data_IF_696510900139
#
_entry.id   IF_696510900139
#
_cell.length_a   1.000
_cell.length_b   1.000
_cell.length_c   1.000
_cell.angle_alpha   90.00
_cell.angle_beta   90.00
_cell.angle_gamma   90.00
#
_symmetry.space_group_name_H-M   'P 1'
#
loop_
_entity.id
_entity.type
_entity.pdbx_description
1 polymer ?
#
# COMPACT_ATOMS: atom_id res chain seq x y z
N UNK A 1 8.84 -16.80 -23.36
CA UNK A 1 8.00 -17.50 -22.17
C UNK A 1 6.91 -16.48 -21.43
N UNK A 2 5.74 -16.73 -21.96
CA UNK A 2 5.00 -16.00 -21.60
C UNK A 2 3.89 -16.71 -20.19
N UNK A 3 4.06 -17.96 -20.47
CA UNK A 3 3.18 -19.06 -19.69
C UNK A 3 3.32 -18.57 -17.96
N UNK A 4 4.42 -18.66 -17.79
CA UNK A 4 5.30 -18.54 -16.64
C UNK A 4 4.56 -17.02 -15.42
N UNK A 5 4.26 -15.97 -16.53
CA UNK A 5 4.06 -14.74 -16.27
C UNK A 5 2.58 -14.89 -15.97
N UNK A 6 1.39 -15.46 -16.69
CA UNK A 6 -0.03 -15.90 -16.64
C UNK A 6 -0.34 -16.36 -15.49
N UNK A 7 0.30 -17.54 -14.94
CA UNK A 7 0.32 -18.23 -13.81
C UNK A 7 1.01 -17.47 -12.48
N UNK A 8 1.72 -16.63 -12.68
CA UNK A 8 2.04 -15.94 -11.28
C UNK A 8 0.75 -14.69 -10.96
N UNK A 9 0.41 -14.08 -11.78
CA UNK A 9 -0.57 -12.98 -11.82
C UNK A 9 -1.96 -13.96 -11.32
N UNK A 10 -2.14 -15.36 -12.04
CA UNK A 10 -3.55 -15.87 -11.67
C UNK A 10 -2.78 -16.57 -9.91
N UNK A 11 -2.15 -16.89 -9.54
CA UNK A 11 -1.60 -17.19 -7.88
C UNK A 11 -1.98 -15.90 -7.19
N UNK A 12 -1.49 -14.24 -7.83
CA UNK A 12 -1.95 -13.79 -6.87
C UNK A 12 -3.23 -13.22 -7.11
N UNK A 13 -3.71 -12.76 -7.61
CA UNK A 13 -5.25 -13.41 -7.43
C UNK A 13 -5.71 -13.87 -6.93
N UNK A 14 -5.64 -15.37 -6.80
CA UNK A 14 -6.50 -16.01 -6.23
C UNK A 14 -6.02 -15.89 -4.86
N UNK A 15 -4.88 -15.38 -4.69
CA UNK A 15 -4.69 -15.45 -2.96
C UNK A 15 -5.66 -13.79 -2.27
N UNK A 16 -4.82 -12.85 -3.42
CA UNK A 16 -6.17 -11.51 -2.56
C UNK A 16 -7.25 -12.15 -2.22
N UNK A 17 -8.41 -12.78 -3.39
CA UNK A 17 -9.76 -13.25 -3.29
C UNK A 17 -9.66 -13.96 -1.82
N UNK A 18 -8.54 -15.14 -1.49
CA UNK A 18 -9.09 -15.85 -0.33
C UNK A 18 -8.77 -15.25 0.77
N UNK A 19 -7.93 -13.98 0.82
CA UNK A 19 -8.18 -13.15 1.80
C UNK A 19 -9.01 -11.97 2.45
N UNK A 20 -10.12 -11.97 1.08
CA UNK A 20 -11.04 -11.12 1.50
C UNK A 20 -11.97 -12.26 1.74
N UNK A 21 -12.32 -13.52 1.22
CA UNK A 21 -13.16 -14.48 1.41
C UNK A 21 -12.77 -14.77 3.03
N UNK A 22 -11.98 -14.84 3.87
CA UNK A 22 -11.69 -15.10 4.83
C UNK A 22 -12.45 -14.04 6.15
N UNK A 23 -11.96 -12.69 5.39
CA UNK A 23 -12.37 -11.71 6.27
C UNK A 23 -14.34 -11.68 6.50
N UNK A 24 -14.54 -12.07 5.31
CA UNK A 24 -15.92 -11.82 5.04
C UNK A 24 -16.67 -13.34 6.04
N UNK A 25 -15.46 -14.01 5.75
CA UNK A 25 -16.44 -15.21 6.82
C UNK A 25 -16.48 -14.98 8.55
N UNK A 26 -15.13 -13.87 8.72
CA UNK A 26 -14.71 -13.56 10.03
C UNK A 26 -16.18 -12.80 10.39
N UNK A 27 -16.67 -11.89 9.65
CA UNK A 27 -17.52 -10.97 9.86
C UNK A 27 -19.15 -11.68 10.02
N UNK A 28 -19.34 -12.72 9.22
CA UNK A 28 -20.31 -13.40 9.52
C UNK A 28 -20.48 -14.03 10.89
N UNK A 29 -19.01 -15.03 11.39
CA UNK A 29 -19.35 -15.24 12.31
C UNK A 29 -19.42 -14.39 13.61
N UNK A 30 -18.98 -13.67 13.76
CA UNK A 30 -19.30 -12.18 14.92
C UNK A 30 -20.63 -11.92 14.94
N UNK A 31 -20.61 -11.00 13.72
CA UNK A 31 -22.48 -10.73 13.69
C UNK A 31 -23.63 -12.01 13.59
N UNK A 32 -23.33 -13.62 13.64
CA UNK A 32 -24.07 -14.31 12.92
C UNK A 32 -25.17 -13.84 11.94
N UNK A 33 -24.69 -13.47 10.99
CA UNK A 33 -25.30 -13.48 10.03
C UNK A 33 -25.40 -14.48 9.14
N UNK A 34 -26.72 -14.89 8.69
CA UNK A 34 -27.23 -15.91 8.03
C UNK A 34 -26.49 -15.66 6.47
N UNK A 35 -26.49 -16.91 5.90
CA UNK A 35 -25.69 -17.15 4.72
C UNK A 35 -26.16 -16.25 3.43
N UNK A 36 -27.62 -15.69 3.58
CA UNK A 36 -28.65 -15.00 1.99
C UNK A 36 -27.90 -13.58 2.55
N UNK A 37 -27.77 -13.14 4.09
CA UNK A 37 -27.65 -12.05 4.13
C UNK A 37 -26.58 -11.25 3.69
N UNK A 38 -26.89 -9.65 3.13
CA UNK A 38 -26.03 -8.78 2.35
C UNK A 38 -25.05 -8.46 3.02
N UNK A 39 -23.94 -9.20 3.07
CA UNK A 39 -22.53 -8.77 4.15
C UNK A 39 -22.21 -7.15 4.39
N UNK A 40 -22.32 -6.32 3.54
CA UNK A 40 -21.80 -5.08 3.34
C UNK A 40 -22.41 -4.32 4.42
N UNK A 41 -24.03 -4.43 5.02
CA UNK A 41 -23.98 -3.69 5.93
C UNK A 41 -23.29 -4.35 7.67
N UNK A 42 -22.62 -5.18 7.97
CA UNK A 42 -22.12 -5.88 8.53
C UNK A 42 -20.36 -5.29 8.42
N UNK A 43 -19.87 -5.30 7.82
CA UNK A 43 -18.45 -4.85 7.27
C UNK A 43 -18.24 -3.04 7.45
N UNK A 44 -19.72 -2.23 6.87
CA UNK A 44 -19.45 -1.14 7.63
C UNK A 44 -20.03 -0.87 8.91
N UNK A 45 -21.15 -1.59 9.38
CA UNK A 45 -20.65 -1.65 11.28
C UNK A 45 -19.48 -1.77 11.77
N UNK A 46 -18.72 -2.93 11.34
CA UNK A 46 -17.48 -3.37 12.11
C UNK A 46 -16.23 -2.44 12.01
N UNK A 47 -16.48 -0.93 10.80
CA UNK A 47 -15.64 -0.13 11.12
C UNK A 47 -14.23 -1.15 10.22
N UNK A 48 -14.17 -2.26 9.99
CA UNK A 48 -13.17 -2.79 9.42
C UNK A 48 -12.86 -1.66 8.26
N UNK A 49 -11.60 -1.62 7.99
CA UNK A 49 -10.93 -1.21 6.79
C UNK A 49 -10.59 -2.21 5.56
N UNK A 50 -10.77 -1.75 4.17
CA UNK A 50 -10.79 -3.09 3.46
C UNK A 50 -9.33 -3.61 3.08
N UNK A 51 -9.34 -4.48 2.67
CA UNK A 51 -7.71 -5.33 2.54
C UNK A 51 -7.04 -4.87 2.08
N UNK A 52 -7.31 -4.27 0.76
CA UNK A 52 -6.83 -3.26 -0.63
C UNK A 52 -6.64 -1.82 0.09
N UNK A 53 -7.46 -1.19 1.31
CA UNK A 53 -7.12 -0.01 1.50
C UNK A 53 -5.66 -0.46 2.82
N UNK A 54 -6.10 -1.13 3.78
CA UNK A 54 -4.46 -1.86 4.65
C UNK A 54 -3.39 -2.03 3.90
N UNK A 55 -3.74 -2.98 2.66
CA UNK A 55 -2.14 -2.83 1.56
C UNK A 55 -1.64 -1.56 1.16
N UNK A 56 -2.80 -0.72 1.44
CA UNK A 56 -1.99 0.41 0.60
C UNK A 56 -1.14 1.41 2.07
N UNK A 57 -2.15 1.54 3.37
CA UNK A 57 -1.46 1.58 4.52
C UNK A 57 -0.23 0.81 4.41
N UNK A 58 -0.27 -0.21 4.78
CA UNK A 58 1.31 -0.68 5.26
C UNK A 58 2.11 -0.48 4.25
N UNK A 59 2.21 -0.45 2.93
CA UNK A 59 2.82 -0.22 1.79
C UNK A 59 3.46 1.11 1.70
N UNK A 60 2.33 1.71 2.33
CA UNK A 60 2.74 3.58 2.31
C UNK A 60 3.71 3.39 4.04
N UNK A 61 3.35 3.09 4.98
CA UNK A 61 4.18 3.09 6.11
C UNK A 61 5.56 2.49 5.73
N UNK A 62 5.61 1.14 5.18
CA UNK A 62 6.72 0.29 5.00
C UNK A 62 7.84 1.61 4.51
N UNK A 63 7.35 2.21 3.39
CA UNK A 63 8.22 3.16 1.91
C UNK A 63 8.22 4.51 2.88
N UNK A 64 7.75 5.34 3.89
CA UNK A 64 8.23 6.20 4.95
C UNK A 64 8.96 5.72 5.73
N UNK A 65 9.43 4.66 6.19
CA UNK A 65 10.08 4.03 7.10
C UNK A 65 11.27 3.61 6.60
N UNK A 66 11.59 3.14 5.21
CA UNK A 66 12.48 3.17 4.58
C UNK A 66 13.04 4.62 4.08
N UNK A 67 12.43 5.17 3.85
CA UNK A 67 12.94 6.72 3.04
C UNK A 67 13.33 7.22 4.84
N UNK A 68 13.06 7.18 5.63
CA UNK A 68 13.43 7.87 6.99
C UNK A 68 14.54 7.45 7.68
N UNK A 69 14.54 6.23 7.61
CA UNK A 69 15.63 5.67 8.25
C UNK A 69 16.73 5.39 7.76
N UNK A 70 16.51 5.15 6.30
CA UNK A 70 17.39 4.77 5.15
C UNK A 70 18.13 2.74 5.61
N UNK A 71 17.39 2.21 5.99
CA UNK A 71 17.25 1.30 6.15
C UNK A 71 16.06 -0.02 5.80
N UNK A 72 16.03 -0.98 5.21
CA UNK A 72 17.69 -1.48 5.16
C UNK A 72 18.02 -0.85 3.67
N UNK A 73 19.58 -0.72 3.64
CA UNK A 73 20.53 -0.11 2.93
C UNK A 73 20.07 -0.47 1.22
N UNK A 74 19.91 -1.83 0.69
CA UNK A 74 19.78 -3.02 -0.43
C UNK A 74 17.90 -2.02 -0.98
N UNK A 75 17.18 -1.47 -0.17
CA UNK A 75 15.89 -1.05 -0.07
C UNK A 75 16.01 0.38 -0.78
N UNK A 76 16.59 1.52 0.46
CA UNK A 76 16.56 2.51 0.59
C UNK A 76 17.38 2.90 -0.89
N UNK A 77 18.59 2.80 -1.36
CA UNK A 77 19.25 2.70 -2.49
C UNK A 77 19.05 2.45 -3.55
N UNK A 78 17.70 1.61 -3.47
CA UNK A 78 16.51 1.66 -4.77
C UNK A 78 15.55 2.75 -5.14
N UNK A 79 15.28 3.97 -3.90
CA UNK A 79 14.45 5.18 -4.13
C UNK A 79 15.79 6.43 -3.84
N UNK A 80 15.39 6.90 -5.50
CA UNK A 80 16.25 7.46 -5.35
C UNK A 80 14.76 9.20 -5.82
N UNK A 81 15.24 10.06 -5.49
CA UNK A 81 14.75 11.70 -5.20
C UNK A 81 14.85 12.24 -6.50
N UNK A 82 13.83 13.06 -6.91
CA UNK A 82 14.00 13.71 -8.53
C UNK A 82 15.00 14.51 -8.93
N UNK A 83 14.88 15.14 -7.22
CA UNK A 83 15.93 16.54 -7.00
C UNK A 83 17.72 15.96 -7.06
N UNK A 84 17.84 14.78 -6.99
CA UNK A 84 19.06 13.65 -7.32
C UNK A 84 19.60 14.24 -8.53
N UNK A 85 18.41 13.13 -9.14
CA UNK A 85 18.93 13.01 -10.88
C UNK A 85 18.59 14.55 -12.00
N UNK A 86 17.72 15.39 -11.51
CA UNK A 86 17.61 16.44 -12.15
C UNK A 86 17.74 17.73 -11.50
N UNK A 87 19.00 18.53 -11.83
CA UNK A 87 18.99 19.76 -11.94
C UNK A 87 17.86 21.19 -11.59
N UNK A 88 16.83 20.70 -12.51
CA UNK A 88 15.34 21.55 -13.04
C UNK A 88 14.91 21.75 -11.93
N UNK A 89 14.60 22.36 -11.26
CA UNK A 89 13.84 22.90 -9.97
C UNK A 89 11.93 22.44 -10.82
N UNK A 90 11.31 22.04 -10.23
CA UNK A 90 9.87 21.83 -10.96
C UNK A 90 9.11 21.47 -9.74
N UNK A 91 7.23 21.61 -9.99
CA UNK A 91 6.62 20.95 -9.35
C UNK A 91 6.87 20.01 -8.76
N UNK A 92 7.62 19.00 -9.08
CA UNK A 92 7.85 17.72 -8.76
C UNK A 92 9.32 17.04 -8.55
N UNK A 93 9.84 18.06 -7.66
CA UNK A 93 11.06 18.24 -7.64
C UNK A 93 11.58 17.39 -6.33
N UNK A 94 10.48 17.37 -5.45
CA UNK A 94 10.77 16.75 -4.59
C UNK A 94 10.33 14.86 -4.09
N UNK A 95 9.52 14.47 -5.40
CA UNK A 95 8.77 13.89 -5.36
C UNK A 95 9.82 12.19 -5.77
N UNK A 96 9.53 11.50 -5.39
CA UNK A 96 10.35 10.25 -5.40
C UNK A 96 10.58 9.49 -7.05
N UNK A 97 11.61 9.95 -7.45
CA UNK A 97 11.90 9.10 -8.54
C UNK A 97 12.15 7.32 -8.46
N UNK A 98 10.54 7.37 -9.06
CA UNK A 98 10.12 5.72 -8.74
C UNK A 98 10.68 5.57 -10.31
N UNK A 99 11.90 4.88 -10.70
CA UNK A 99 12.17 3.92 -11.62
C UNK A 99 10.89 2.35 -11.78
N UNK A 100 9.87 2.96 -12.62
CA UNK A 100 9.17 1.81 -12.64
C UNK A 100 9.78 0.68 -13.26
N UNK A 101 10.32 -0.47 -12.52
CA UNK A 101 10.68 -1.60 -13.02
C UNK A 101 10.11 -2.10 -13.58
N UNK A 102 9.30 -2.21 -15.50
CA UNK A 102 8.34 -2.78 -16.03
C UNK A 102 8.08 -4.20 -15.77
N UNK A 103 7.76 -4.71 -15.15
CA UNK A 103 6.84 -5.64 -15.29
C UNK A 103 5.28 -5.58 -15.37
N UNK A 104 5.08 -5.77 -16.56
CA UNK A 104 3.27 -5.24 -16.91
C UNK A 104 2.70 -3.78 -17.20
N UNK A 105 2.26 -4.29 -18.84
CA UNK A 105 1.18 -2.82 -19.49
C UNK A 105 0.17 -2.94 -18.27
N UNK A 106 -0.32 -2.98 -16.89
CA UNK A 106 -1.32 -2.67 -16.40
C UNK A 106 -1.26 -1.92 -15.17
N UNK A 107 -0.08 -1.02 -14.95
CA UNK A 107 0.57 -0.49 -13.95
C UNK A 107 0.13 1.35 -14.24
N UNK A 108 -0.81 2.02 -14.88
CA UNK A 108 -1.50 3.36 -15.14
C UNK A 108 -1.63 3.86 -14.25
N UNK A 109 -1.77 3.47 -12.96
CA UNK A 109 -1.90 3.79 -11.65
C UNK A 109 -1.44 4.69 -9.99
N UNK A 110 0.00 4.48 -10.69
CA UNK A 110 1.36 4.73 -9.70
C UNK A 110 2.05 5.98 -10.25
N UNK A 111 1.21 6.66 -11.01
CA UNK A 111 1.80 7.75 -11.83
C UNK A 111 1.63 9.03 -10.89
N UNK A 112 0.55 8.82 -10.01
CA UNK A 112 0.37 10.41 -9.24
C UNK A 112 0.15 9.59 -7.81
N UNK A 113 1.34 9.33 -7.16
CA UNK A 113 1.05 9.34 -5.93
C UNK A 113 1.91 10.80 -5.55
N UNK A 114 1.21 11.86 -5.94
CA UNK A 114 1.10 13.38 -5.27
C UNK A 114 -0.25 14.28 -6.44
N UNK A 115 -0.93 14.42 -5.06
CA UNK A 115 -2.13 15.57 -5.62
C UNK A 115 -2.78 15.36 -4.55
N UNK A 116 -4.03 14.16 -3.86
CA UNK A 116 -4.62 14.30 -3.41
C UNK A 116 -5.01 13.53 -1.78
N UNK A 117 -3.71 12.35 -1.75
CA UNK A 117 -3.97 11.26 -0.41
C UNK A 117 -3.27 12.44 0.81
N UNK A 118 -2.33 13.59 0.90
CA UNK A 118 -1.99 13.87 1.86
C UNK A 118 -2.89 14.90 2.80
N UNK A 119 -3.91 14.73 2.25
CA UNK A 119 -5.23 15.00 3.10
C UNK A 119 -6.15 14.13 4.53
N UNK A 120 -5.20 13.34 4.89
CA UNK A 120 -5.77 12.73 6.04
C UNK A 120 -4.79 13.32 7.09
N UNK A 121 -6.19 14.02 7.70
CA UNK A 121 -5.97 14.76 9.25
C UNK A 121 -5.73 13.83 10.35
N UNK A 122 -4.43 12.65 10.52
CA UNK A 122 -4.90 12.41 11.91
C UNK A 122 -3.52 12.50 12.98
N UNK A 123 -3.97 13.17 13.54
CA UNK A 123 -2.96 13.23 14.82
C UNK A 123 -1.28 13.32 14.34
N UNK A 124 -0.83 14.13 15.04
CA UNK A 124 0.51 14.89 15.51
C UNK A 124 1.07 13.94 16.10
N UNK A 125 1.69 12.76 16.57
CA UNK A 125 2.48 12.06 16.93
C UNK A 125 3.44 12.64 17.24
N UNK A 126 3.63 13.00 18.77
CA UNK A 126 5.35 13.29 18.38
C UNK A 126 6.29 12.75 18.29
N UNK A 127 7.13 13.10 17.55
CA UNK A 127 8.28 12.23 16.96
C UNK A 127 9.51 12.15 18.40
N UNK A 128 8.99 12.51 19.67
CA UNK A 128 10.03 11.92 20.69
C UNK A 128 9.84 10.67 21.31
N UNK A 129 9.29 9.40 20.65
CA UNK A 129 9.48 8.53 21.04
C UNK A 129 10.07 6.86 20.63
N UNK A 130 10.64 7.22 19.62
CA UNK A 130 11.61 6.49 18.25
C UNK A 130 13.17 6.43 18.74
N UNK A 131 13.48 7.54 19.80
CA UNK A 131 15.00 7.26 19.43
C UNK A 131 15.49 6.01 20.65
N UNK A 132 14.95 4.99 20.77
CA UNK A 132 14.93 3.88 21.57
C UNK A 132 14.90 2.51 20.66
N UNK A 133 16.01 2.40 20.30
CA UNK A 133 16.28 0.80 19.92
C UNK A 133 17.81 0.88 19.51
N UNK A 134 18.17 -0.20 20.09
CA UNK A 134 19.80 -0.08 20.13
C UNK A 134 20.22 -0.55 18.86
#
# INVERSE_FOLDING_TARGET
>A
MPDLKIGVIKAILTLEQAAESSERMCVRYVYRAKRWDHITLYLNRAQLLRVETRRKITTLCLLFKILSSQCPSYLSNKYNFRSSIVSRVTRAHDLLHVLAHIITESYSILYNLSGTLFHIPFLTLPLSLLSQCP
#
